data_IF_327029263860
#
_entry.id   IF_327029263860
#
_cell.length_a   1.000
_cell.length_b   1.000
_cell.length_c   1.000
_cell.angle_alpha   90.00
_cell.angle_beta   90.00
_cell.angle_gamma   90.00
#
_symmetry.space_group_name_H-M   'P 1'
#
loop_
_entity.id
_entity.type
_entity.pdbx_description
1 polymer ?
#
# COMPACT_ATOMS: atom_id res chain seq x y z
N UNK A 1 -31.01 3.01 -6.70
CA UNK A 1 -29.98 2.02 -7.19
C UNK A 1 -28.44 2.47 -7.50
N UNK A 2 -27.89 2.06 -6.05
CA UNK A 2 -26.62 2.08 -6.15
C UNK A 2 -25.62 0.96 -6.31
N UNK A 3 -24.49 0.94 -6.86
CA UNK A 3 -23.02 0.28 -6.53
C UNK A 3 -22.07 0.74 -5.98
N UNK A 4 -21.40 0.32 -5.38
CA UNK A 4 -19.88 0.88 -5.10
C UNK A 4 -18.84 -0.82 -5.25
N UNK A 5 -17.85 0.01 -5.17
CA UNK A 5 -16.55 -0.91 -4.76
C UNK A 5 -15.96 -1.06 -3.25
N UNK A 6 -15.66 -1.92 -3.30
CA UNK A 6 -14.91 -2.30 -2.10
C UNK A 6 -13.71 -2.63 -2.05
N UNK A 7 -12.13 -2.20 -1.78
CA UNK A 7 -10.59 -2.68 -1.91
C UNK A 7 -10.34 -3.76 -0.46
N UNK A 8 -10.12 -4.94 -0.46
CA UNK A 8 -9.60 -5.14 0.55
C UNK A 8 -8.16 -6.00 0.40
N UNK A 9 -7.51 -5.52 1.64
CA UNK A 9 -5.66 -5.60 1.51
C UNK A 9 -5.32 -7.37 1.21
N UNK A 10 -5.84 -8.29 1.71
CA UNK A 10 -6.02 -9.84 0.64
C UNK A 10 -7.15 -10.49 0.72
N UNK A 11 -6.95 -11.48 -0.21
CA UNK A 11 -7.70 -11.95 -0.95
C UNK A 11 -8.78 -12.67 -0.13
N UNK A 12 -8.42 -13.30 0.96
CA UNK A 12 -8.40 -14.08 2.36
C UNK A 12 -9.98 -13.20 3.01
N UNK A 13 -9.76 -11.80 3.32
CA UNK A 13 -10.58 -11.02 3.57
C UNK A 13 -12.03 -10.91 2.32
N UNK A 14 -11.96 -10.99 1.07
CA UNK A 14 -12.75 -10.96 0.05
C UNK A 14 -13.49 -12.38 0.18
N UNK A 15 -12.85 -13.89 0.11
CA UNK A 15 -13.71 -14.54 0.12
C UNK A 15 -14.36 -14.76 1.66
N UNK A 16 -13.93 -13.88 2.72
CA UNK A 16 -14.83 -14.22 3.94
C UNK A 16 -16.04 -12.92 4.26
N UNK A 17 -15.60 -12.41 3.48
CA UNK A 17 -16.91 -10.96 3.49
C UNK A 17 -17.71 -11.44 1.94
N UNK A 18 -17.51 -12.57 1.08
CA UNK A 18 -18.46 -13.09 -0.02
C UNK A 18 -19.07 -13.93 0.85
N UNK A 19 -18.56 -15.19 1.63
CA UNK A 19 -19.46 -16.00 2.37
C UNK A 19 -20.35 -15.26 3.43
N UNK A 20 -19.81 -14.01 4.37
CA UNK A 20 -20.48 -13.82 5.54
C UNK A 20 -21.38 -12.59 4.93
N UNK A 21 -21.22 -11.65 3.85
CA UNK A 21 -21.84 -10.61 3.82
C UNK A 21 -22.77 -10.82 2.54
N UNK A 22 -23.12 -11.64 2.06
CA UNK A 22 -24.09 -12.25 0.79
C UNK A 22 -25.14 -12.19 1.11
N UNK A 23 -26.52 -11.32 0.24
CA UNK A 23 -27.13 -11.44 0.42
C UNK A 23 -27.37 -10.44 2.52
N UNK A 24 -27.12 -9.95 2.92
CA UNK A 24 -26.98 -9.51 4.24
C UNK A 24 -27.97 -8.26 3.82
N UNK A 25 -28.94 -7.51 4.93
CA UNK A 25 -29.64 -6.22 5.14
C UNK A 25 -28.91 -5.26 5.22
N UNK A 26 -28.50 -4.39 4.53
CA UNK A 26 -27.91 -2.98 5.04
C UNK A 26 -29.14 -2.14 4.94
N UNK A 27 -29.67 -0.85 6.18
CA UNK A 27 -30.62 -0.40 6.05
C UNK A 27 -31.87 -0.41 5.00
N UNK A 28 -32.47 -1.74 5.39
CA UNK A 28 -33.47 -1.97 4.83
C UNK A 28 -33.19 -2.93 2.91
N UNK A 29 -31.93 -2.63 3.06
CA UNK A 29 -31.40 -3.17 1.43
C UNK A 29 -30.94 -4.52 1.92
N UNK A 30 -31.04 -5.40 0.47
CA UNK A 30 -30.16 -6.64 0.25
C UNK A 30 -29.04 -6.71 -0.28
N UNK A 31 -28.16 -6.59 0.17
CA UNK A 31 -26.30 -6.46 -0.49
C UNK A 31 -26.27 -7.73 -1.20
N UNK A 32 -26.08 -7.60 -2.60
CA UNK A 32 -25.58 -8.23 -3.51
C UNK A 32 -23.72 -8.37 -3.43
N UNK A 33 -23.10 -8.79 -3.78
CA UNK A 33 -21.68 -8.73 -3.92
C UNK A 33 -21.30 -9.63 -4.43
N UNK A 34 -20.42 -9.27 -5.93
CA UNK A 34 -19.88 -10.00 -6.69
C UNK A 34 -18.56 -9.71 -6.87
N UNK A 35 -17.57 -10.37 -6.74
CA UNK A 35 -16.04 -10.09 -6.89
C UNK A 35 -15.74 -9.42 -8.50
N UNK A 36 -15.39 -8.32 -8.10
CA UNK A 36 -14.74 -7.77 -9.13
C UNK A 36 -13.95 -8.06 -10.44
N UNK A 37 -14.81 -7.60 -11.28
CA UNK A 37 -14.09 -8.66 -12.86
C UNK A 37 -12.78 -7.24 -13.33
N UNK A 38 -12.12 -8.10 -12.81
CA UNK A 38 -10.47 -6.92 -13.08
C UNK A 38 -9.86 -6.58 -14.73
N UNK A 39 -10.93 -5.55 -15.45
CA UNK A 39 -10.39 -4.85 -16.46
C UNK A 39 -8.65 -4.40 -16.36
N UNK A 40 -8.21 -4.06 -15.00
CA UNK A 40 -7.34 -3.71 -14.96
C UNK A 40 -6.05 -4.26 -14.98
N UNK A 41 -6.03 -5.41 -15.82
CA UNK A 41 -4.50 -6.06 -15.63
C UNK A 41 -3.64 -5.02 -16.77
N UNK A 42 -4.11 -4.14 -17.57
CA UNK A 42 -3.20 -3.33 -18.32
C UNK A 42 -2.35 -2.24 -17.59
N UNK A 43 -2.92 -1.87 -15.96
CA UNK A 43 -2.45 -0.52 -15.11
C UNK A 43 -1.48 -1.28 -13.91
N UNK A 44 -1.76 -2.22 -13.94
CA UNK A 44 -0.67 -3.24 -12.50
C UNK A 44 0.40 -3.38 -13.46
N UNK A 45 1.27 -2.43 -13.83
CA UNK A 45 2.79 -1.95 -14.14
C UNK A 45 3.06 -0.85 -13.69
N UNK A 46 2.44 0.17 -12.87
CA UNK A 46 2.85 1.26 -11.88
C UNK A 46 2.60 0.39 -10.90
N UNK A 47 3.68 -0.59 -10.13
CA UNK A 47 4.52 -0.72 -9.28
C UNK A 47 4.80 0.55 -8.69
N UNK A 48 4.19 1.12 -7.77
CA UNK A 48 4.90 2.37 -6.99
C UNK A 48 5.51 1.49 -5.86
N UNK A 49 6.34 0.49 -5.90
CA UNK A 49 7.30 -0.13 -5.43
C UNK A 49 8.28 0.85 -5.36
N UNK A 50 8.65 1.93 -4.44
CA UNK A 50 9.76 2.37 -4.06
C UNK A 50 10.59 1.54 -3.80
N UNK A 51 11.55 0.83 -5.01
CA UNK A 51 12.25 0.10 -4.70
C UNK A 51 13.47 0.75 -3.39
N UNK A 52 12.93 -0.59 -2.64
CA UNK A 52 13.85 -0.25 -1.54
C UNK A 52 14.87 -0.84 -1.77
N UNK A 53 16.09 -0.27 -2.24
CA UNK A 53 17.62 -0.50 -2.99
C UNK A 53 17.57 -1.67 -1.86
N UNK A 54 18.07 -2.48 -2.39
CA UNK A 54 18.50 -4.23 -1.82
C UNK A 54 19.96 -3.61 -1.32
N UNK A 55 20.23 -4.02 -0.12
CA UNK A 55 21.38 -3.38 0.29
C UNK A 55 22.35 -4.31 -0.50
N UNK A 56 23.05 -4.13 -1.41
CA UNK A 56 23.88 -4.40 -1.72
C UNK A 56 24.94 -4.21 -1.36
N UNK A 57 26.65 -4.54 -0.59
CA UNK A 57 27.51 -4.10 0.11
C UNK A 57 27.82 -2.94 -0.85
N UNK A 58 27.95 -1.92 -0.62
CA UNK A 58 28.30 -0.69 -0.97
C UNK A 58 29.74 -0.78 -0.58
N UNK A 59 30.70 -0.92 -1.45
CA UNK A 59 32.54 -0.41 -1.04
C UNK A 59 32.72 1.16 -1.14
N UNK A 60 31.58 1.71 -0.62
CA UNK A 60 32.34 3.40 -0.94
C UNK A 60 31.81 3.51 0.59
N UNK A 61 33.03 4.44 0.96
CA UNK A 61 33.04 5.44 1.88
C UNK A 61 31.81 6.61 2.42
N UNK A 62 31.23 6.84 1.62
CA UNK A 62 30.04 7.77 1.36
C UNK A 62 29.12 7.26 1.82
N UNK A 63 28.22 7.70 2.72
CA UNK A 63 27.17 7.40 3.37
C UNK A 63 26.30 8.53 3.15
N UNK A 64 24.66 8.55 3.57
CA UNK A 64 23.32 9.17 2.91
C UNK A 64 22.48 9.29 4.26
N UNK A 65 22.24 10.78 4.94
CA UNK A 65 21.93 10.79 5.74
C UNK A 65 20.34 11.56 5.84
N UNK A 66 19.32 11.06 5.63
CA UNK A 66 17.83 11.54 5.22
C UNK A 66 17.35 11.93 6.41
N UNK A 67 15.64 12.88 6.57
CA UNK A 67 15.72 13.04 7.76
C UNK A 67 16.09 14.04 9.09
N UNK A 68 16.69 14.56 8.25
CA UNK A 68 17.55 16.07 9.48
C UNK A 68 16.47 16.89 9.44
N UNK A 69 16.98 17.63 10.60
CA UNK A 69 15.67 19.02 10.55
C UNK A 69 16.37 20.44 10.27
N UNK A 70 15.79 21.36 9.65
CA UNK A 70 16.79 22.27 8.87
C UNK A 70 17.36 23.43 9.71
N UNK A 71 17.11 23.36 11.08
CA UNK A 71 18.03 23.38 11.87
C UNK A 71 19.31 23.14 12.09
N UNK A 72 19.36 21.81 11.70
CA UNK A 72 21.03 21.12 11.91
C UNK A 72 22.27 21.60 11.41
N UNK A 73 23.05 21.50 11.54
CA UNK A 73 24.47 22.53 11.04
C UNK A 73 25.49 20.96 10.66
N UNK A 74 26.05 21.84 9.58
CA UNK A 74 26.91 20.69 8.80
C UNK A 74 28.24 19.81 9.71
N UNK A 75 28.66 21.03 10.79
CA UNK A 75 29.69 20.22 12.21
C UNK A 75 28.78 19.47 13.02
N UNK A 76 27.71 19.69 13.29
CA UNK A 76 26.77 18.81 14.46
C UNK A 76 26.62 17.31 13.50
N UNK A 77 26.73 17.26 12.37
CA UNK A 77 26.11 16.48 11.63
C UNK A 77 27.70 15.15 11.33
N UNK A 78 28.42 15.63 11.02
CA UNK A 78 29.95 15.07 10.98
C UNK A 78 30.80 15.38 12.12
N UNK A 79 30.77 15.63 13.38
CA UNK A 79 30.80 14.67 14.92
C UNK A 79 30.23 13.94 15.16
N UNK A 80 28.74 13.63 14.80
CA UNK A 80 27.89 12.43 15.09
C UNK A 80 27.88 11.28 14.27
N UNK A 81 28.53 11.33 13.16
CA UNK A 81 29.02 10.35 11.87
C UNK A 81 30.12 9.91 11.46
#
# INVERSE_FOLDING_TARGET
>A
MGYGFVEFKSKTFVDEALKRLQNSELNGHNLELKQSERTLKLASNVKTKRKRQLEKKQQTTKILIRNIPFQANVREIRELF
#
